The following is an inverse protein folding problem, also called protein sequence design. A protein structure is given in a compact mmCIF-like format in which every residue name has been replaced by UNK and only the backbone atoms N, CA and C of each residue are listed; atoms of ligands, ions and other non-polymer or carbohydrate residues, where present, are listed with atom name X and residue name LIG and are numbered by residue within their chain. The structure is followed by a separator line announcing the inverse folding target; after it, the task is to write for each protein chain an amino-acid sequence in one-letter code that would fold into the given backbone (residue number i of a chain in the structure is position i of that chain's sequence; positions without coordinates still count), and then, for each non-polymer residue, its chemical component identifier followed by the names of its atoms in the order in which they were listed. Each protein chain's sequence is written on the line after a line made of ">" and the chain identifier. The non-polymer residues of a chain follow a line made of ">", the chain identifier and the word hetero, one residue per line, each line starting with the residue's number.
data_IF_954541427025
#
_entry.id   IF_954541427025
#
_cell.length_a   1.000
_cell.length_b   1.000
_cell.length_c   1.000
_cell.angle_alpha   90.00
_cell.angle_beta   90.00
_cell.angle_gamma   90.00
#
_symmetry.space_group_name_H-M   'P 1'
#
loop_
_entity.id
_entity.type
_entity.pdbx_description
1 polymer ?
#
# COMPACT_ATOMS: atom_id res chain seq x y z
N UNK A 1 -70.46 15.06 8.43
CA UNK A 1 -70.18 14.77 9.23
C UNK A 1 -69.11 13.50 9.55
N UNK A 2 -68.66 14.30 11.15
CA UNK A 2 -66.92 13.97 11.77
C UNK A 2 -66.65 12.04 11.02
N UNK A 3 -66.19 11.80 11.44
CA UNK A 3 -64.66 11.72 12.46
C UNK A 3 -63.55 11.14 11.82
N UNK A 4 -62.40 11.87 12.14
CA UNK A 4 -60.67 11.49 12.85
C UNK A 4 -60.78 10.08 12.92
N UNK A 5 -59.83 9.37 12.14
CA UNK A 5 -58.96 8.20 12.59
C UNK A 5 -57.72 9.02 12.36
N UNK A 6 -56.20 9.32 12.88
CA UNK A 6 -55.08 9.58 12.38
C UNK A 6 -54.50 7.97 12.95
N UNK A 7 -53.34 7.52 11.36
CA UNK A 7 -52.74 6.23 11.48
C UNK A 7 -51.65 6.76 12.75
N UNK A 8 -51.44 5.57 14.07
CA UNK A 8 -49.79 5.54 14.58
C UNK A 8 -49.08 5.09 13.81
N UNK A 9 -48.32 6.17 13.48
CA UNK A 9 -46.98 5.53 12.88
C UNK A 9 -46.26 5.35 13.68
N UNK A 10 -45.93 3.76 14.39
CA UNK A 10 -44.78 3.12 15.44
C UNK A 10 -43.34 3.35 14.58
N UNK A 11 -42.69 4.51 14.75
CA UNK A 11 -41.40 5.01 14.41
C UNK A 11 -40.57 4.17 15.10
N UNK A 12 -40.04 2.65 14.97
CA UNK A 12 -39.20 2.01 16.12
C UNK A 12 -37.78 2.78 15.65
N UNK A 13 -37.53 3.93 16.41
CA UNK A 13 -35.96 4.41 16.67
C UNK A 13 -35.19 3.71 17.19
N UNK A 14 -34.71 2.87 16.91
CA UNK A 14 -33.43 2.17 16.92
C UNK A 14 -32.60 2.90 17.41
N UNK A 15 -32.22 3.59 18.61
CA UNK A 15 -31.15 4.67 19.14
C UNK A 15 -30.08 3.25 19.44
N UNK A 16 -29.16 3.29 18.51
CA UNK A 16 -27.84 2.85 18.45
C UNK A 16 -27.29 3.74 19.05
N UNK A 17 -27.55 3.78 20.62
CA UNK A 17 -26.45 4.31 21.26
C UNK A 17 -25.50 3.24 21.06
N UNK A 18 -24.33 3.46 20.26
CA UNK A 18 -23.06 3.55 20.24
C UNK A 18 -22.44 4.80 21.21
N UNK A 19 -21.79 4.40 22.65
CA UNK A 19 -21.14 4.58 23.37
C UNK A 19 -20.03 5.42 22.11
N UNK A 20 -19.97 6.99 22.47
CA UNK A 20 -18.27 7.28 21.79
C UNK A 20 -17.35 6.85 22.94
N UNK A 21 -17.55 5.57 23.34
CA UNK A 21 -15.90 4.97 23.68
C UNK A 21 -15.05 5.62 23.23
N UNK A 22 -14.29 6.61 23.90
CA UNK A 22 -12.83 7.55 23.36
C UNK A 22 -12.23 7.17 22.48
N UNK A 23 -12.21 7.80 21.39
CA UNK A 23 -11.56 7.45 20.09
C UNK A 23 -10.33 7.67 20.58
N UNK A 24 -9.31 6.52 21.30
CA UNK A 24 -8.22 6.55 21.18
C UNK A 24 -7.32 7.00 19.97
N UNK A 25 -6.60 8.06 20.47
CA UNK A 25 -5.89 9.20 19.57
C UNK A 25 -5.01 8.10 20.05
N UNK A 26 -4.52 7.77 19.35
CA UNK A 26 -2.98 6.40 19.74
C UNK A 26 -2.24 7.27 18.71
N UNK A 27 -0.63 8.40 19.14
CA UNK A 27 0.08 8.51 18.80
C UNK A 27 1.40 7.30 18.49
N UNK A 28 1.91 7.38 17.49
CA UNK A 28 3.07 6.67 16.87
C UNK A 28 4.17 7.30 17.68
N UNK A 29 5.32 5.87 17.46
CA UNK A 29 6.67 7.05 17.69
C UNK A 29 7.33 7.90 16.85
N UNK A 30 6.57 7.75 15.66
CA UNK A 30 6.82 8.68 14.30
C UNK A 30 5.97 10.12 14.61
N UNK A 31 4.85 10.38 15.53
CA UNK A 31 4.22 11.31 16.09
C UNK A 31 2.89 11.53 15.50
N UNK A 32 2.91 10.67 14.22
CA UNK A 32 1.63 10.39 13.65
C UNK A 32 0.56 10.03 14.29
N UNK A 33 -1.06 10.88 14.11
CA UNK A 33 -2.17 10.54 15.26
C UNK A 33 -3.00 10.01 13.78
N UNK A 34 -2.98 8.76 14.67
CA UNK A 34 -4.16 7.75 14.54
C UNK A 34 -5.78 8.37 14.35
N UNK A 35 -6.52 8.75 13.83
CA UNK A 35 -7.93 9.12 14.18
C UNK A 35 -8.84 7.86 13.99
N UNK A 36 -9.12 6.91 13.73
CA UNK A 36 -9.67 5.45 13.35
C UNK A 36 -8.98 4.03 12.89
N UNK A 37 -9.35 3.21 13.11
CA UNK A 37 -8.80 1.85 12.30
C UNK A 37 -10.19 1.84 11.35
N UNK A 38 -10.24 1.08 10.47
CA UNK A 38 -10.48 1.27 9.29
C UNK A 38 -11.36 -0.05 9.12
N UNK A 39 -12.68 -0.49 9.09
CA UNK A 39 -13.12 -2.00 9.20
C UNK A 39 -11.99 -3.10 8.13
N UNK A 40 -11.16 -2.89 7.64
CA UNK A 40 -9.87 -3.54 7.34
C UNK A 40 -8.79 -3.35 8.00
N UNK A 41 -8.66 -2.70 9.23
CA UNK A 41 -7.52 -2.18 10.41
C UNK A 41 -6.58 -1.38 9.64
N UNK A 42 -6.54 -0.68 8.43
CA UNK A 42 -5.77 -0.01 8.32
C UNK A 42 -6.13 1.24 8.66
N UNK A 43 -4.91 2.01 9.22
CA UNK A 43 -4.98 2.88 10.57
C UNK A 43 -6.00 4.50 9.63
N UNK A 44 -6.42 4.93 9.64
CA UNK A 44 -7.12 6.20 8.94
C UNK A 44 -6.19 7.49 9.70
N UNK A 45 -5.09 7.77 9.14
CA UNK A 45 -4.44 9.69 9.93
C UNK A 45 -4.63 10.61 9.75
N UNK A 46 -5.10 10.87 11.40
CA UNK A 46 -5.28 12.84 11.25
C UNK A 46 -4.47 13.74 10.68
N UNK A 47 -2.98 13.19 11.52
CA UNK A 47 -2.04 14.40 11.10
C UNK A 47 -0.79 13.17 11.36
N UNK A 48 0.28 13.62 10.33
CA UNK A 48 1.64 13.36 10.32
C UNK A 48 2.27 13.74 11.05
N UNK A 49 3.25 13.59 12.20
CA UNK A 49 4.27 13.89 13.02
C UNK A 49 5.84 14.20 12.27
N UNK A 50 5.80 13.46 11.64
CA UNK A 50 7.44 13.85 10.74
C UNK A 50 7.12 14.27 9.82
N UNK A 51 9.10 14.37 9.09
CA UNK A 51 8.83 14.83 7.93
C UNK A 51 9.32 13.60 7.07
N UNK A 52 8.52 12.85 6.43
CA UNK A 52 8.77 11.71 6.22
C UNK A 52 10.21 10.79 5.50
N UNK A 53 10.60 12.17 4.86
CA UNK A 53 12.05 12.13 4.72
C UNK A 53 13.17 11.18 5.51
N UNK A 54 13.29 11.71 6.68
CA UNK A 54 14.17 11.17 8.09
C UNK A 54 13.62 9.49 8.87
N UNK A 55 12.40 9.44 8.33
CA UNK A 55 11.67 7.97 9.39
C UNK A 55 12.67 6.58 8.85
N UNK A 56 13.45 5.76 9.42
CA UNK A 56 13.88 4.89 9.05
C UNK A 56 12.80 3.89 9.50
N UNK A 57 12.66 2.70 8.57
CA UNK A 57 11.59 1.57 8.95
C UNK A 57 12.05 0.57 9.78
N UNK A 58 10.98 0.22 10.91
CA UNK A 58 11.34 -0.64 11.71
C UNK A 58 10.47 -1.93 11.48
N UNK A 59 11.03 -2.77 11.64
CA UNK A 59 9.86 -4.43 11.42
C UNK A 59 9.43 -4.69 12.36
N UNK A 60 8.92 -3.41 13.07
CA UNK A 60 8.28 -3.58 14.50
C UNK A 60 9.18 -4.64 15.55
N UNK A 61 8.94 -5.34 16.94
CA UNK A 61 9.38 -6.41 17.26
C UNK A 61 9.61 -7.94 16.64
N UNK A 62 11.10 -7.61 16.33
CA UNK A 62 12.11 -8.86 15.56
C UNK A 62 11.41 -10.26 16.46
N UNK A 63 11.38 -11.26 16.41
CA UNK A 63 10.59 -12.65 16.39
C UNK A 63 11.94 -13.61 15.68
N UNK A 64 12.73 -13.20 14.50
CA UNK A 64 13.88 -14.37 14.39
C UNK A 64 14.81 -14.26 15.45
N UNK A 65 15.60 -15.28 15.50
CA UNK A 65 16.61 -15.22 15.78
C UNK A 65 17.82 -14.92 15.33
N UNK A 66 18.93 -14.64 16.32
CA UNK A 66 20.11 -13.81 16.02
C UNK A 66 20.34 -14.49 14.72
N UNK A 67 21.18 -13.92 13.78
CA UNK A 67 21.88 -14.59 12.31
C UNK A 67 20.96 -15.13 11.38
N UNK A 68 19.43 -15.29 11.91
CA UNK A 68 17.90 -15.23 10.72
C UNK A 68 17.65 -14.57 10.30
N UNK A 69 17.34 -14.64 9.43
CA UNK A 69 16.47 -13.72 8.18
C UNK A 69 15.32 -12.63 9.04
N UNK A 70 15.18 -11.42 8.68
CA UNK A 70 14.53 -10.97 9.96
C UNK A 70 13.36 -10.84 10.00
N UNK A 71 12.35 -10.99 10.72
CA UNK A 71 11.05 -11.40 10.88
C UNK A 71 10.33 -10.53 11.95
N UNK A 72 9.31 -10.20 12.35
CA UNK A 72 8.69 -9.02 13.06
C UNK A 72 7.69 -9.07 13.20
N UNK A 73 6.91 -9.17 14.51
CA UNK A 73 5.78 -8.40 14.74
C UNK A 73 5.21 -6.35 14.78
N UNK A 74 4.34 -5.86 14.04
CA UNK A 74 4.19 -4.92 13.94
C UNK A 74 3.63 -4.35 15.79
N UNK A 75 4.33 -3.56 15.88
CA UNK A 75 4.37 -2.52 16.74
C UNK A 75 3.19 -1.29 17.51
N UNK A 76 3.11 -0.62 15.62
CA UNK A 76 2.39 0.33 15.19
C UNK A 76 1.57 -0.19 14.19
N UNK A 77 0.04 0.88 14.35
CA UNK A 77 -0.36 1.00 13.03
C UNK A 77 -1.34 -0.21 12.53
N UNK A 78 -1.33 -1.39 12.78
CA UNK A 78 -1.71 -2.70 12.34
C UNK A 78 -1.31 -3.82 13.81
N UNK A 79 -2.75 -4.72 14.04
CA UNK A 79 -2.18 -6.11 14.53
C UNK A 79 -1.67 -7.06 14.13
N UNK A 80 -1.20 -8.00 14.52
CA UNK A 80 -0.85 -9.38 14.01
C UNK A 80 -2.05 -9.84 13.76
N UNK A 81 -3.55 -10.10 14.65
CA UNK A 81 -4.44 -10.95 14.31
C UNK A 81 -5.26 -10.10 13.28
N UNK A 82 -5.15 -8.47 12.42
CA UNK A 82 -5.59 -8.06 11.39
C UNK A 82 -4.62 -8.42 10.48
N UNK A 83 -3.45 -8.82 9.92
CA UNK A 83 -2.63 -9.25 9.74
C UNK A 83 -2.77 -10.30 8.89
N UNK A 84 -3.50 -11.61 9.75
CA UNK A 84 -3.50 -12.64 9.53
C UNK A 84 -5.06 -12.97 9.21
N UNK A 85 -5.88 -12.12 9.29
CA UNK A 85 -7.00 -11.80 8.91
C UNK A 85 -6.78 -11.61 7.04
N UNK A 86 -5.77 -10.39 6.95
CA UNK A 86 -5.99 -9.81 5.15
C UNK A 86 -4.99 -10.84 4.84
N UNK A 87 -4.31 -12.00 5.32
CA UNK A 87 -3.17 -13.15 4.65
C UNK A 87 -4.63 -14.28 4.51
N UNK A 88 -5.47 -14.64 5.34
CA UNK A 88 -6.37 -15.77 5.32
C UNK A 88 -7.48 -15.37 4.19
N UNK A 89 -7.80 -14.32 3.91
CA UNK A 89 -9.10 -13.95 3.03
C UNK A 89 -8.65 -13.06 2.22
N UNK A 90 -7.35 -12.41 2.00
CA UNK A 90 -7.12 -11.47 0.71
C UNK A 90 -5.96 -12.11 -0.47
N UNK A 91 -5.01 -12.69 0.69
CA UNK A 91 -4.02 -12.38 -0.11
C UNK A 91 -3.46 -14.63 -0.22
N UNK A 92 -3.44 -15.22 0.56
CA UNK A 92 -2.68 -16.78 0.74
C UNK A 92 -3.66 -17.48 -0.10
N UNK A 93 -2.68 -18.66 0.08
CA UNK A 93 -3.93 -20.02 -0.75
C UNK A 93 -4.87 -20.15 -0.70
N UNK A 94 -5.22 -20.23 0.02
CA UNK A 94 -7.03 -20.61 0.96
C UNK A 94 -7.63 -19.35 0.59
N UNK A 95 -7.59 -18.14 0.06
CA UNK A 95 -8.46 -16.85 0.34
C UNK A 95 -9.39 -17.09 -1.20
N UNK A 96 -10.37 -16.61 -0.35
CA UNK A 96 -11.49 -16.68 -1.49
C UNK A 96 -11.41 -15.93 -2.81
N UNK A 97 -11.42 -16.65 -3.55
CA UNK A 97 -11.29 -16.20 -5.20
C UNK A 97 -12.16 -15.73 -6.32
N UNK A 98 -13.05 -16.21 -5.53
CA UNK A 98 -14.51 -15.50 -6.36
C UNK A 98 -14.71 -14.19 -7.10
N UNK A 99 -15.03 -13.74 -8.05
CA UNK A 99 -14.96 -12.53 -8.47
C UNK A 99 -15.93 -11.12 -7.75
N UNK A 100 -16.22 -11.68 -6.21
CA UNK A 100 -17.31 -11.20 -5.62
C UNK A 100 -16.75 -10.78 -4.46
N UNK A 101 -15.48 -11.16 -4.06
CA UNK A 101 -14.45 -11.18 -3.06
C UNK A 101 -13.19 -10.49 -2.85
N UNK A 102 -12.88 -11.67 -4.15
CA UNK A 102 -11.20 -10.80 -4.06
C UNK A 102 -10.63 -11.37 -5.85
N UNK A 103 -9.95 -11.00 -6.61
CA UNK A 103 -8.62 -11.68 -6.70
C UNK A 103 -7.48 -11.94 -6.41
N UNK A 104 -7.31 -13.73 -6.67
CA UNK A 104 -6.13 -14.51 -6.12
C UNK A 104 -4.87 -13.49 -6.19
N UNK A 105 -4.51 -13.00 -5.31
CA UNK A 105 -2.96 -12.04 -5.11
C UNK A 105 -2.09 -13.30 -5.80
N UNK A 106 -2.09 -14.52 -4.82
CA UNK A 106 -1.04 -15.68 -5.39
C UNK A 106 -1.32 -16.34 -7.07
N UNK A 107 -2.03 -15.61 -7.97
CA UNK A 107 -2.14 -16.30 -9.11
C UNK A 107 -1.68 -15.47 -10.27
N UNK A 108 -1.33 -14.15 -9.32
CA UNK A 108 -0.39 -13.23 -10.22
C UNK A 108 1.03 -13.45 -10.76
N UNK A 109 1.35 -13.28 -11.85
CA UNK A 109 2.99 -13.51 -11.78
C UNK A 109 3.50 -12.15 -12.05
N UNK A 110 2.94 -10.84 -11.94
CA UNK A 110 3.42 -9.82 -12.88
C UNK A 110 3.72 -8.72 -11.60
N UNK A 111 4.08 -9.45 -10.41
CA UNK A 111 4.77 -8.17 -9.27
C UNK A 111 6.07 -8.13 -9.70
N UNK A 112 6.08 -6.43 -9.26
CA UNK A 112 7.34 -5.99 -9.52
C UNK A 112 8.12 -6.51 -8.22
N UNK A 113 8.12 -7.23 -7.09
CA UNK A 113 9.15 -7.93 -6.45
C UNK A 113 9.23 -8.98 -7.05
N UNK A 114 8.50 -9.69 -8.06
CA UNK A 114 9.04 -11.32 -8.31
C UNK A 114 9.60 -11.11 -8.98
N UNK A 115 10.18 -9.73 -10.60
CA UNK A 115 10.77 -9.10 -11.46
C UNK A 115 11.88 -8.65 -10.82
N UNK A 116 12.34 -8.15 -9.81
CA UNK A 116 13.20 -7.72 -8.98
C UNK A 116 14.04 -8.79 -8.05
N UNK A 117 13.47 -9.93 -7.86
CA UNK A 117 14.22 -11.29 -7.23
C UNK A 117 14.64 -12.51 -8.72
N UNK A 118 13.67 -12.59 -9.98
CA UNK A 118 14.05 -13.00 -10.90
C UNK A 118 15.35 -12.41 -11.73
N UNK A 119 15.50 -11.10 -11.54
CA UNK A 119 16.10 -9.80 -12.71
C UNK A 119 17.92 -9.20 -11.34
N UNK A 120 17.94 -9.96 -10.47
CA UNK A 120 18.85 -9.49 -9.28
C UNK A 120 18.64 -8.58 -8.93
N UNK A 121 17.66 -8.25 -8.35
CA UNK A 121 18.04 -6.31 -7.79
C UNK A 121 17.49 -5.36 -9.44
N UNK A 122 17.38 -5.82 -10.05
CA UNK A 122 17.20 -4.49 -11.35
C UNK A 122 16.09 -5.02 -12.08
N UNK A 123 15.21 -4.25 -12.72
CA UNK A 123 13.94 -4.32 -13.61
C UNK A 123 14.16 -3.77 -14.99
N UNK A 124 14.11 -3.83 -16.03
CA UNK A 124 13.55 -3.33 -17.36
C UNK A 124 12.30 -2.64 -17.56
N UNK A 125 12.32 -0.91 -17.82
CA UNK A 125 11.43 -0.12 -17.75
C UNK A 125 11.06 0.46 -19.03
N UNK A 126 9.91 -0.08 -19.63
CA UNK A 126 9.10 0.73 -21.05
C UNK A 126 8.27 2.04 -20.32
N UNK A 127 8.31 3.05 -20.55
CA UNK A 127 7.65 4.55 -20.02
C UNK A 127 6.02 4.47 -21.37
N UNK A 128 4.70 4.03 -20.77
CA UNK A 128 3.67 4.43 -21.93
C UNK A 128 3.17 5.94 -21.27
N UNK A 129 4.10 6.54 -22.08
CA UNK A 129 3.51 8.12 -22.29
C UNK A 129 2.19 8.63 -23.10
N UNK A 130 1.45 8.80 -22.07
CA UNK A 130 -0.15 8.83 -22.05
C UNK A 130 -0.69 10.17 -22.09
N UNK A 131 -0.10 11.13 -22.77
CA UNK A 131 -0.22 12.93 -22.67
C UNK A 131 -0.34 13.30 -23.68
N UNK A 132 -1.34 14.24 -24.08
CA UNK A 132 -1.67 15.02 -25.14
C UNK A 132 -0.27 15.75 -25.49
N UNK A 133 0.67 16.37 -24.48
CA UNK A 133 1.36 17.08 -25.06
C UNK A 133 2.93 16.11 -25.43
N UNK A 134 4.08 16.82 -25.79
CA UNK A 134 4.97 15.90 -26.47
C UNK A 134 6.50 16.27 -25.41
N UNK A 135 7.02 14.61 -25.05
CA UNK A 135 7.80 14.36 -24.25
C UNK A 135 9.44 14.56 -25.08
N UNK A 136 9.67 15.81 -23.96
CA UNK A 136 11.28 16.04 -24.64
C UNK A 136 12.66 15.41 -24.02
N UNK A 137 13.56 15.41 -24.72
CA UNK A 137 14.58 14.52 -24.52
C UNK A 137 15.27 14.52 -23.12
N UNK A 138 14.93 16.08 -22.46
CA UNK A 138 15.42 16.60 -21.01
C UNK A 138 14.61 16.01 -20.16
N UNK A 139 13.25 15.89 -20.25
CA UNK A 139 12.26 15.31 -19.68
C UNK A 139 12.71 13.89 -18.98
N UNK A 140 12.63 13.30 -20.69
CA UNK A 140 12.83 11.70 -20.60
C UNK A 140 14.05 11.46 -19.89
N UNK A 141 14.62 11.86 -19.81
CA UNK A 141 16.44 11.96 -19.22
C UNK A 141 16.24 11.36 -17.68
N UNK A 142 15.25 11.97 -17.25
CA UNK A 142 15.25 11.98 -15.81
C UNK A 142 14.05 11.01 -14.94
N UNK A 143 13.57 10.44 -16.10
CA UNK A 143 12.84 9.25 -15.82
C UNK A 143 13.52 7.98 -14.82
N UNK A 144 14.44 7.24 -14.86
CA UNK A 144 15.21 6.39 -14.85
C UNK A 144 15.00 6.85 -13.01
N UNK A 145 16.10 8.08 -13.41
CA UNK A 145 16.17 8.53 -11.60
C UNK A 145 15.21 8.20 -10.89
N UNK A 146 14.34 9.43 -11.27
CA UNK A 146 12.72 9.25 -10.61
C UNK A 146 12.42 8.05 -10.25
N UNK A 147 12.23 6.91 -10.96
CA UNK A 147 12.20 5.23 -10.81
C UNK A 147 12.68 4.47 -9.60
N UNK A 148 13.96 4.89 -10.35
CA UNK A 148 14.97 4.17 -8.61
C UNK A 148 14.66 4.77 -7.44
N UNK A 149 14.70 5.91 -7.30
CA UNK A 149 14.44 6.83 -6.32
C UNK A 149 13.04 6.15 -5.32
N UNK A 150 12.38 6.21 -6.43
CA UNK A 150 10.81 5.46 -6.20
C UNK A 150 10.92 4.54 -5.39
N UNK A 151 11.43 3.10 -6.03
CA UNK A 151 11.49 2.20 -5.79
C UNK A 151 12.85 1.79 -4.55
N UNK A 152 13.78 2.76 -4.90
CA UNK A 152 14.14 2.43 -3.33
C UNK A 152 13.72 2.90 -2.04
N UNK A 153 13.25 4.00 -2.13
CA UNK A 153 12.36 4.15 -1.23
C UNK A 153 11.74 3.31 -0.25
N UNK A 154 10.79 2.51 -1.23
CA UNK A 154 10.00 1.38 -1.24
C UNK A 154 11.35 -0.03 -0.48
N UNK A 155 12.21 -0.12 -1.52
CA UNK A 155 12.92 -1.03 -0.62
C UNK A 155 13.77 -1.12 0.60
N UNK A 156 13.98 0.22 0.63
CA UNK A 156 14.22 0.41 2.60
C UNK A 156 13.39 -0.19 3.53
N UNK A 157 12.08 -0.26 3.20
CA UNK A 157 11.23 -0.64 3.89
C UNK A 157 11.21 -2.48 4.06
N UNK A 158 11.83 -3.13 3.20
CA UNK A 158 12.16 -4.84 2.90
C UNK A 158 13.39 -4.76 3.15
N UNK A 159 14.74 -4.37 2.98
CA UNK A 159 16.04 -4.70 3.34
C UNK A 159 16.22 -5.36 4.64
N UNK A 160 16.23 -6.79 4.31
CA UNK A 160 16.47 -7.99 5.31
C UNK A 160 15.44 -8.95 5.94
N UNK A 161 14.26 -8.04 5.29
CA UNK A 161 12.66 -8.72 6.36
C UNK A 161 12.81 -9.96 5.36
N UNK A 162 12.49 -10.76 6.14
CA UNK A 162 12.39 -12.14 5.23
C UNK A 162 13.64 -12.64 4.46
N UNK A 163 14.84 -12.41 4.51
CA UNK A 163 15.99 -12.82 3.27
C UNK A 163 16.14 -11.90 2.10
N UNK A 164 15.32 -10.61 2.22
CA UNK A 164 15.22 -10.10 1.31
C UNK A 164 16.63 -9.32 0.80
N UNK A 165 17.25 -9.77 -0.12
CA UNK A 165 18.79 -9.49 -0.24
C UNK A 165 18.90 -7.79 -0.85
N UNK A 166 18.33 -7.23 -1.45
CA UNK A 166 18.85 -6.44 -2.15
C UNK A 166 18.80 -4.97 -1.07
N UNK A 167 19.84 -4.45 -1.15
CA UNK A 167 19.99 -2.90 -0.76
C UNK A 167 19.80 -1.68 -1.77
N UNK A 168 19.85 -2.15 -2.73
CA UNK A 168 19.95 -1.23 -3.99
C UNK A 168 19.34 -1.55 -5.18
N UNK A 169 18.01 -0.95 -5.87
CA UNK A 169 17.29 -1.57 -6.69
C UNK A 169 17.53 -0.89 -8.01
N UNK A 170 18.02 -1.48 -9.13
CA UNK A 170 18.29 -0.60 -10.67
C UNK A 170 16.98 -0.56 -11.36
N UNK A 171 16.97 0.37 -12.53
CA UNK A 171 16.20 0.44 -13.37
C UNK A 171 16.30 0.99 -14.57
N UNK A 172 16.21 -0.38 -15.65
CA UNK A 172 16.94 0.25 -16.89
C UNK A 172 15.94 0.45 -17.58
N UNK A 173 16.21 1.70 -18.23
CA UNK A 173 14.90 2.35 -19.24
C UNK A 173 15.29 1.40 -20.63
N UNK A 174 14.66 0.63 -21.18
CA UNK A 174 14.45 -0.04 -22.20
C UNK A 174 13.74 0.61 -23.69
N UNK A 175 12.86 1.43 -23.09
CA UNK A 175 12.08 2.34 -24.19
C UNK A 175 10.81 2.89 -23.94
N UNK A 176 10.35 3.54 -24.78
CA UNK A 176 9.24 4.46 -24.48
C UNK A 176 8.07 4.27 -25.91
N UNK A 177 6.84 4.30 -25.23
CA UNK A 177 5.60 4.12 -25.95
C UNK A 177 4.49 5.61 -25.98
N UNK A 178 3.96 5.46 -27.20
CA UNK A 178 3.10 6.79 -27.05
C UNK A 178 2.08 6.61 -28.12
N UNK A 179 1.12 7.04 -28.30
CA UNK A 179 0.38 6.99 -29.03
C UNK A 179 0.32 7.18 -30.82
N UNK A 180 1.21 8.05 -30.82
CA UNK A 180 2.18 8.87 -32.00
C UNK A 180 3.31 9.15 -31.89
N UNK A 181 4.11 8.80 -32.57
CA UNK A 181 5.94 8.91 -32.66
C UNK A 181 6.52 10.08 -32.67
N UNK A 182 5.47 11.13 -33.15
CA UNK A 182 5.49 12.90 -33.45
C UNK A 182 5.72 12.99 -32.04
N UNK A 183 5.13 12.61 -31.01
CA UNK A 183 4.98 12.73 -29.02
C UNK A 183 6.69 12.62 -29.08
N UNK A 184 7.22 12.12 -29.39
CA UNK A 184 8.80 11.95 -28.95
C UNK A 184 9.95 13.25 -29.75
N UNK A 185 10.36 14.16 -28.92
CA UNK A 185 11.37 14.93 -29.39
C UNK A 185 12.84 13.82 -30.29
N UNK A 186 12.11 13.11 -29.85
CA UNK A 186 13.81 12.15 -30.72
C UNK A 186 13.40 11.00 -31.94
N UNK A 187 12.26 11.45 -31.72
CA UNK A 187 11.42 10.40 -33.02
C UNK A 187 12.02 10.91 -34.52
#
# INVERSE_FOLDING_TARGET
>A
MRSNIAPHLLIATILATTSLADSTLSKTSTGDVVESISVWGAPIVASTGTNIASVKPTFGKITSKSGECVVGSPTEYISETYLDWVWEHRIGPNADTSDKANWNVMANKNFLMDKFVHNKGSINYCVRWDSSTTLSKNVASKFQGILERHYNKWNKWLEGYNCWPFTELKVNMVGWAAKDKSQFQWA
#
